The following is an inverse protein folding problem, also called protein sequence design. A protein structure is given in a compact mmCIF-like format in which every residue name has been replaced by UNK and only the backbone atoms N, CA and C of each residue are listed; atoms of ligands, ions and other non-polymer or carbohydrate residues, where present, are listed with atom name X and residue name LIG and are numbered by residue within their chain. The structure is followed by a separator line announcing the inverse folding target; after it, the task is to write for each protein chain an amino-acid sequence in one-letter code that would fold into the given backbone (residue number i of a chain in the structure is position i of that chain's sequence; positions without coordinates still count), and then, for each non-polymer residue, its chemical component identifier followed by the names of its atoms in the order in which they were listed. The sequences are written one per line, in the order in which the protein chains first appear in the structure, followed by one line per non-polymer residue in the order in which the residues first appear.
data_IF_817672916356
#
_entry.id   IF_817672916356
#
_cell.length_a   1.000
_cell.length_b   1.000
_cell.length_c   1.000
_cell.angle_alpha   90.00
_cell.angle_beta   90.00
_cell.angle_gamma   90.00
#
_symmetry.space_group_name_H-M   'P 1'
#
loop_
_entity.id
_entity.type
_entity.pdbx_description
1 polymer ?
#
# COMPACT_ATOMS: atom_id res chain seq x y z
N UNK A 1 -17.18 7.89 -13.14
CA UNK A 1 -16.53 7.06 -13.20
C UNK A 1 -15.83 6.58 -14.45
N UNK A 2 -14.26 6.35 -14.43
CA UNK A 2 -13.88 5.59 -15.31
C UNK A 2 -14.22 3.96 -15.79
N UNK A 3 -14.15 4.27 -17.43
CA UNK A 3 -14.69 3.05 -17.60
C UNK A 3 -13.61 1.75 -17.67
N UNK A 4 -13.94 0.78 -17.94
CA UNK A 4 -13.15 -0.24 -17.99
C UNK A 4 -11.91 -0.33 -19.02
N UNK A 5 -10.76 -0.64 -18.44
CA UNK A 5 -9.52 -0.45 -19.56
C UNK A 5 -10.25 -2.28 -20.86
N UNK A 6 -9.96 -1.59 -21.47
CA UNK A 6 -9.97 -2.21 -23.50
C UNK A 6 -8.81 -3.57 -22.51
N UNK A 7 -9.05 -4.75 -23.17
CA UNK A 7 -7.65 -5.82 -23.49
C UNK A 7 -6.47 -5.14 -23.58
N UNK A 8 -6.53 -4.24 -24.86
CA UNK A 8 -5.51 -4.18 -25.44
C UNK A 8 -4.21 -2.73 -24.81
N UNK A 9 -5.44 -2.33 -23.74
CA UNK A 9 -4.78 -1.10 -23.07
C UNK A 9 -4.03 -1.90 -22.10
N UNK A 10 -4.68 -2.55 -20.98
CA UNK A 10 -4.55 -3.63 -19.98
C UNK A 10 -2.98 -4.42 -20.63
N UNK A 11 -2.75 -5.04 -21.47
CA UNK A 11 -1.65 -5.54 -22.41
C UNK A 11 -0.77 -4.59 -22.59
N UNK A 12 -0.96 -3.14 -23.07
CA UNK A 12 -0.16 -2.30 -23.20
C UNK A 12 0.84 -2.13 -21.75
N UNK A 13 -0.13 -1.61 -20.64
CA UNK A 13 0.32 -1.40 -19.36
C UNK A 13 1.31 -2.49 -18.71
N UNK A 14 1.51 -3.97 -19.09
CA UNK A 14 1.78 -4.57 -18.60
C UNK A 14 3.20 -4.70 -19.09
N UNK A 15 2.73 -5.28 -20.02
CA UNK A 15 3.57 -4.69 -21.58
C UNK A 15 4.80 -3.75 -21.09
N UNK A 16 5.23 -2.16 -20.31
CA UNK A 16 5.34 -1.21 -20.24
C UNK A 16 6.17 -1.68 -19.26
N UNK A 17 6.29 -2.75 -18.43
CA UNK A 17 6.43 -2.60 -16.79
C UNK A 17 7.38 -3.36 -17.02
N UNK A 18 8.71 -3.70 -16.06
CA UNK A 18 9.84 -4.35 -15.94
C UNK A 18 8.96 -5.25 -14.74
N UNK A 19 9.32 -6.47 -14.82
CA UNK A 19 9.02 -7.55 -13.97
C UNK A 19 8.80 -7.18 -12.89
N UNK A 20 7.66 -7.69 -12.57
CA UNK A 20 7.31 -7.51 -10.68
C UNK A 20 8.19 -8.16 -9.92
N UNK A 21 8.81 -7.80 -9.02
CA UNK A 21 9.49 -8.45 -8.02
C UNK A 21 9.23 -8.08 -6.38
N UNK A 22 8.24 -8.14 -5.83
CA UNK A 22 7.19 -7.92 -4.74
C UNK A 22 7.42 -8.80 -3.54
N UNK A 23 6.47 -8.36 -3.00
CA UNK A 23 5.93 -9.24 -1.23
C UNK A 23 4.87 -8.94 -0.94
N UNK A 24 4.50 -9.47 0.04
CA UNK A 24 3.40 -8.98 0.91
C UNK A 24 3.96 -7.87 1.89
N UNK A 25 3.24 -6.69 2.43
CA UNK A 25 4.27 -6.08 3.32
C UNK A 25 2.95 -5.77 4.84
N UNK A 26 3.22 -5.54 5.53
CA UNK A 26 2.86 -5.14 6.78
C UNK A 26 4.11 -4.31 7.34
N UNK A 27 3.81 -3.43 8.47
CA UNK A 27 4.94 -2.54 9.05
C UNK A 27 5.51 -3.20 10.40
N UNK A 28 6.93 -3.21 10.95
CA UNK A 28 7.30 -3.92 11.55
C UNK A 28 6.71 -3.32 13.32
N UNK A 29 6.56 -2.46 13.25
CA UNK A 29 5.69 -1.95 14.26
C UNK A 29 4.37 -2.31 14.26
N UNK A 30 3.52 -3.16 13.56
CA UNK A 30 2.54 -3.06 13.55
C UNK A 30 2.12 -4.46 14.44
N UNK A 31 1.22 -5.05 15.10
CA UNK A 31 0.65 -6.19 15.90
C UNK A 31 0.05 -7.07 14.96
N UNK A 32 -0.30 -6.30 13.94
CA UNK A 32 -1.70 -6.78 12.85
C UNK A 32 -2.01 -5.90 11.85
N UNK A 33 -2.77 -6.28 10.77
CA UNK A 33 -3.34 -5.96 9.77
C UNK A 33 -4.49 -4.60 10.61
N UNK A 34 -5.00 -4.84 11.40
CA UNK A 34 -5.66 -3.66 12.46
C UNK A 34 -5.35 -2.36 12.83
N UNK A 35 -4.00 -3.27 13.23
CA UNK A 35 -3.19 -2.07 14.20
C UNK A 35 -2.53 -1.31 12.85
N UNK A 36 -2.22 -2.01 12.10
CA UNK A 36 -1.57 -0.56 10.86
C UNK A 36 -2.57 0.49 10.19
N UNK A 37 -3.58 0.08 9.57
CA UNK A 37 -4.75 0.98 9.22
C UNK A 37 -5.28 2.17 10.52
N UNK A 38 -5.43 1.37 11.60
CA UNK A 38 -5.96 2.68 13.00
C UNK A 38 -5.56 3.89 13.01
N UNK A 39 -5.73 4.68 13.62
CA UNK A 39 -5.38 5.90 13.49
C UNK A 39 -4.56 6.18 14.51
N UNK A 40 -4.76 5.77 15.49
CA UNK A 40 -3.72 5.80 16.57
C UNK A 40 -2.54 5.81 16.27
N UNK A 41 -1.46 6.09 16.33
CA UNK A 41 -0.16 5.90 15.78
C UNK A 41 0.20 6.08 14.77
N UNK A 42 -0.62 6.27 13.93
CA UNK A 42 -0.64 6.25 12.19
C UNK A 42 0.58 7.38 11.64
N UNK A 43 1.33 8.44 12.17
CA UNK A 43 2.18 8.72 11.40
C UNK A 43 3.60 8.07 11.92
N UNK A 44 3.87 7.80 13.18
CA UNK A 44 5.13 6.54 13.59
C UNK A 44 4.97 5.74 12.13
N UNK A 45 3.60 5.06 11.89
CA UNK A 45 4.25 4.09 11.23
C UNK A 45 3.83 4.50 9.62
N UNK A 46 3.44 5.48 9.28
CA UNK A 46 3.95 6.16 7.81
C UNK A 46 5.35 6.41 7.73
N UNK A 47 5.99 6.68 9.31
CA UNK A 47 7.72 7.11 8.64
C UNK A 47 8.30 6.12 9.21
N UNK A 48 7.88 4.45 9.49
CA UNK A 48 7.93 3.36 9.36
C UNK A 48 8.32 2.83 8.38
N UNK A 49 7.06 2.71 7.73
CA UNK A 49 6.83 2.56 6.51
C UNK A 49 7.33 3.24 5.01
N UNK A 50 7.55 4.76 5.06
CA UNK A 50 8.87 5.07 4.02
C UNK A 50 10.09 4.46 4.46
N UNK A 51 10.72 4.63 5.91
CA UNK A 51 12.23 3.68 5.50
C UNK A 51 12.07 2.76 4.86
N UNK A 52 10.82 1.30 5.59
CA UNK A 52 11.11 -0.01 4.89
C UNK A 52 11.17 -0.24 3.58
N UNK A 53 10.01 0.53 2.97
CA UNK A 53 9.98 0.58 1.94
C UNK A 53 11.05 0.96 1.04
N UNK A 54 11.47 2.19 1.01
CA UNK A 54 12.51 2.46 0.56
C UNK A 54 13.88 1.50 0.48
N UNK A 55 14.06 0.80 1.88
CA UNK A 55 14.96 -0.11 2.28
C UNK A 55 14.37 -1.15 1.29
N UNK A 56 13.32 -1.69 0.93
CA UNK A 56 13.23 -2.70 -0.11
C UNK A 56 13.24 -2.37 -1.31
N UNK A 57 13.31 -1.49 -1.70
CA UNK A 57 13.31 -0.60 -3.24
C UNK A 57 15.10 -0.93 -3.44
N UNK A 58 15.78 -0.46 -2.34
CA UNK A 58 17.01 -0.65 -2.62
C UNK A 58 17.63 -2.07 -3.04
N UNK A 59 17.06 -2.68 -2.56
CA UNK A 59 17.67 -3.93 -3.01
C UNK A 59 16.76 -4.91 -3.92
N UNK A 60 16.11 -4.13 -4.33
CA UNK A 60 15.73 -4.50 -5.92
C UNK A 60 14.21 -4.90 -5.66
N UNK A 61 13.20 -4.62 -4.66
CA UNK A 61 11.78 -5.32 -5.15
C UNK A 61 11.18 -3.63 -5.62
N UNK A 62 9.99 -3.53 -6.49
CA UNK A 62 9.37 -2.54 -7.30
C UNK A 62 7.98 -2.96 -7.24
N UNK A 63 7.48 -3.79 -6.17
CA UNK A 63 6.04 -3.99 -6.07
C UNK A 63 5.87 -4.55 -4.42
N UNK A 64 4.66 -4.24 -3.91
CA UNK A 64 4.46 -4.63 -2.04
C UNK A 64 2.83 -5.38 -2.95
N UNK A 65 2.56 -5.64 -1.77
CA UNK A 65 0.84 -6.54 -1.72
C UNK A 65 0.85 -6.00 -0.78
N UNK A 66 -0.42 -4.94 -0.41
CA UNK A 66 -0.95 -4.77 1.00
C UNK A 66 -2.46 -4.63 1.40
N UNK A 67 -2.62 -5.51 2.38
CA UNK A 67 -4.04 -5.88 2.65
C UNK A 67 -4.53 -5.06 3.52
N UNK A 68 -5.47 -4.51 3.33
CA UNK A 68 -6.67 -3.46 3.28
C UNK A 68 -7.98 -4.15 4.48
N UNK A 69 -7.74 -3.64 5.18
CA UNK A 69 -8.71 -4.08 6.55
C UNK A 69 -10.15 -3.18 6.49
N UNK A 70 -11.06 -4.16 6.23
CA UNK A 70 -12.24 -3.90 5.96
C UNK A 70 -12.84 -3.10 7.61
N UNK A 71 -12.40 -4.03 8.77
CA UNK A 71 -13.54 -3.54 10.00
C UNK A 71 -12.55 -1.70 10.32
N UNK A 72 -11.58 -1.50 10.33
CA UNK A 72 -10.94 -0.19 10.11
C UNK A 72 -12.05 0.80 8.90
N UNK A 73 -11.46 0.75 8.12
CA UNK A 73 -12.57 1.20 6.89
C UNK A 73 -14.20 1.50 7.81
N UNK A 74 -14.31 0.24 7.87
CA UNK A 74 -16.41 -0.01 8.52
C UNK A 74 -15.97 1.26 9.58
N UNK A 75 -15.26 1.23 10.64
CA UNK A 75 -15.36 1.49 12.04
C UNK A 75 -14.46 3.67 11.77
N UNK A 76 -13.47 3.47 11.12
CA UNK A 76 -12.87 4.59 10.74
C UNK A 76 -12.87 5.06 9.83
N UNK A 77 -14.06 5.27 8.87
CA UNK A 77 -13.73 5.69 7.85
C UNK A 77 -12.64 6.57 6.90
N UNK A 78 -13.29 8.01 7.58
CA UNK A 78 -12.45 9.24 7.19
C UNK A 78 -11.17 9.32 7.48
N UNK A 79 -10.49 8.82 8.75
CA UNK A 79 -9.41 8.56 8.96
C UNK A 79 -8.28 7.82 9.01
N UNK A 80 -8.92 6.34 8.11
CA UNK A 80 -8.78 5.51 7.01
C UNK A 80 -8.24 5.53 5.85
N UNK A 81 -9.18 6.60 5.19
CA UNK A 81 -8.72 7.30 4.08
C UNK A 81 -8.17 7.94 3.73
N UNK A 82 -7.18 8.63 4.73
CA UNK A 82 -6.34 9.84 4.70
C UNK A 82 -5.44 8.68 4.87
N UNK A 83 -4.94 8.11 6.05
CA UNK A 83 -3.96 7.09 5.72
C UNK A 83 -3.64 6.40 4.31
N UNK A 84 -4.73 5.96 4.25
CA UNK A 84 -4.96 5.37 2.84
C UNK A 84 -3.97 6.10 1.74
N UNK A 85 -4.32 6.96 1.43
CA UNK A 85 -4.12 8.36 0.47
C UNK A 85 -2.77 8.38 0.78
N UNK A 86 -2.15 8.49 1.97
CA UNK A 86 -1.01 9.19 2.18
C UNK A 86 0.40 7.39 2.36
N UNK A 87 -0.42 6.66 2.15
CA UNK A 87 0.51 5.84 1.97
C UNK A 87 0.75 5.49 0.84
N UNK A 88 -0.03 5.71 0.02
CA UNK A 88 0.03 5.49 -1.62
C UNK A 88 0.80 6.51 -2.47
N UNK A 89 1.42 7.71 -1.68
CA UNK A 89 2.06 8.63 -1.72
C UNK A 89 3.63 8.49 -1.84
N UNK A 90 3.33 7.10 -0.47
CA UNK A 90 5.39 7.22 -0.56
C UNK A 90 6.24 7.07 -1.82
#
# INVERSE_FOLDING_TARGET
MRGQWTKEQAWEWYNSRPWFRGCNYMSADCANRIDQWQEYGFEEKLKTADRELALMASIGYNSIRIIIEYEVWEKQHDGFMDIFIQILNI
#
